data_IF_726829471620
#
_entry.id   IF_726829471620
#
_cell.length_a   1.000
_cell.length_b   1.000
_cell.length_c   1.000
_cell.angle_alpha   90.00
_cell.angle_beta   90.00
_cell.angle_gamma   90.00
#
_symmetry.space_group_name_H-M   'P 1'
#
loop_
_entity.id
_entity.type
_entity.pdbx_description
1 polymer ?
#
# COMPACT_ATOMS: atom_id res chain seq x y z
N UNK A 1 12.10 13.80 -9.11
CA UNK A 1 11.37 12.69 -8.70
C UNK A 1 10.67 13.01 -6.77
N UNK A 2 9.13 12.65 -6.74
CA UNK A 2 8.83 12.96 -5.31
C UNK A 2 8.98 11.73 -4.82
N UNK A 3 10.00 10.83 -4.35
CA UNK A 3 9.99 9.83 -3.97
C UNK A 3 9.54 9.88 -2.93
N UNK A 4 9.21 8.36 -1.84
CA UNK A 4 8.04 8.49 -1.05
C UNK A 4 9.05 9.00 -0.18
N UNK A 5 8.45 9.78 1.03
CA UNK A 5 9.32 9.77 1.86
C UNK A 5 9.38 9.00 3.35
N UNK A 6 10.26 8.56 4.24
CA UNK A 6 10.20 8.00 5.06
C UNK A 6 9.17 8.28 5.69
N UNK A 7 8.39 9.19 6.11
CA UNK A 7 7.28 9.60 6.55
C UNK A 7 5.87 8.74 6.00
N UNK A 8 5.93 9.10 4.65
CA UNK A 8 4.87 8.67 4.03
C UNK A 8 4.65 6.81 3.62
N UNK A 9 6.24 6.44 3.81
CA UNK A 9 6.50 5.19 4.11
C UNK A 9 5.64 4.47 5.61
N UNK A 10 5.98 4.73 6.41
CA UNK A 10 5.54 4.82 7.99
C UNK A 10 4.36 4.82 7.48
N UNK A 11 3.69 5.87 7.60
CA UNK A 11 2.32 5.91 7.26
C UNK A 11 1.32 4.84 6.40
N UNK A 12 2.17 4.89 4.94
CA UNK A 12 1.53 3.66 4.02
C UNK A 12 1.46 2.51 5.08
N UNK A 13 2.85 2.05 5.61
CA UNK A 13 2.56 0.42 6.30
C UNK A 13 1.80 0.64 7.79
N UNK A 14 1.64 1.31 8.21
CA UNK A 14 0.19 1.54 9.15
C UNK A 14 -0.94 2.02 8.64
N UNK A 15 -1.51 2.57 7.87
CA UNK A 15 -2.69 2.13 7.03
C UNK A 15 -2.32 0.53 6.50
N UNK A 16 -1.70 -0.26 5.75
CA UNK A 16 -1.56 -1.17 5.30
C UNK A 16 -1.81 -2.45 6.86
N UNK A 17 -1.38 -2.01 8.05
CA UNK A 17 -1.52 -2.79 8.80
C UNK A 17 -2.75 -2.62 9.45
N UNK A 18 -3.16 -1.87 9.41
CA UNK A 18 -4.93 -1.41 9.78
C UNK A 18 -5.87 -2.08 8.78
N UNK A 19 -5.58 -2.12 7.64
CA UNK A 19 -6.36 -2.43 6.42
C UNK A 19 -5.69 -3.98 6.00
N UNK A 20 -4.83 -4.70 6.34
CA UNK A 20 -4.26 -5.80 6.45
C UNK A 20 -5.20 -6.69 7.29
N UNK A 21 -6.31 -7.62 6.42
CA UNK A 21 -6.65 -8.79 6.85
C UNK A 21 -6.16 -10.19 6.05
N UNK A 22 -5.87 -10.89 6.48
CA UNK A 22 -5.50 -12.60 6.48
C UNK A 22 -6.89 -12.68 5.01
N UNK A 23 -7.71 -11.97 4.73
CA UNK A 23 -8.41 -12.13 3.47
C UNK A 23 -8.00 -11.40 2.56
N UNK A 24 -6.81 -10.50 2.60
CA UNK A 24 -6.21 -9.37 1.63
C UNK A 24 -5.11 -10.14 1.09
N UNK A 25 -4.56 -10.86 1.50
CA UNK A 25 -3.39 -11.55 1.22
C UNK A 25 -3.97 -12.98 -0.07
N UNK A 26 -5.00 -13.72 0.56
CA UNK A 26 -5.90 -14.73 -0.73
C UNK A 26 -6.13 -13.48 -1.70
N UNK A 27 -6.34 -12.26 -2.21
CA UNK A 27 -6.59 -12.31 -2.92
C UNK A 27 -5.11 -12.12 -4.29
N UNK A 28 -5.49 -11.65 -5.08
CA UNK A 28 -4.80 -11.49 -6.37
C UNK A 28 -3.77 -9.76 -6.35
N UNK A 29 -2.62 -10.21 -6.82
CA UNK A 29 -1.95 -8.69 -6.94
C UNK A 29 -2.84 -7.90 -7.21
N UNK A 30 -2.91 -7.79 -8.06
CA UNK A 30 -3.62 -6.82 -8.51
C UNK A 30 -5.31 -5.90 -7.95
N UNK A 31 -5.48 -7.03 -7.38
CA UNK A 31 -6.68 -6.94 -6.07
C UNK A 31 -6.13 -6.06 -5.01
N UNK A 32 -5.42 -6.36 -4.38
CA UNK A 32 -4.67 -5.63 -3.48
C UNK A 32 -3.71 -4.45 -3.67
N UNK A 33 -3.07 -4.31 -5.12
CA UNK A 33 -2.63 -2.86 -5.06
C UNK A 33 -3.87 -2.29 -5.50
N UNK A 34 -5.10 -2.15 -6.38
CA UNK A 34 -5.78 -1.40 -6.01
C UNK A 34 -6.90 -1.19 -4.70
N UNK A 35 -7.04 -2.26 -4.12
CA UNK A 35 -7.38 -1.93 -2.34
C UNK A 35 -6.34 -0.92 -1.65
N UNK A 36 -4.54 -1.13 -1.51
CA UNK A 36 -4.07 -0.36 -0.89
C UNK A 36 -4.00 1.18 -1.76
N UNK A 37 -4.08 1.45 -3.08
CA UNK A 37 -4.54 2.85 -3.77
C UNK A 37 -5.66 3.39 -3.45
N UNK A 38 -6.64 2.88 -3.51
CA UNK A 38 -7.99 3.10 -2.62
C UNK A 38 -7.63 3.96 -1.64
N UNK A 39 -6.97 2.63 -0.51
CA UNK A 39 -7.11 3.61 0.51
C UNK A 39 -5.84 4.59 1.09
N UNK A 40 -5.06 4.32 0.03
CA UNK A 40 -3.74 5.81 0.20
C UNK A 40 -4.57 6.79 -0.35
N UNK A 41 -5.16 6.48 -1.41
CA UNK A 41 -6.01 7.51 -1.88
C UNK A 41 -7.46 8.65 -1.35
N UNK A 42 -7.40 7.85 -0.10
CA UNK A 42 -8.63 8.25 0.47
C UNK A 42 -7.81 8.57 1.75
N UNK A 43 -6.42 8.71 2.12
CA UNK A 43 -6.13 9.60 2.94
C UNK A 43 -5.37 10.53 2.29
N UNK A 44 -5.45 11.90 2.91
CA UNK A 44 -5.11 13.28 2.68
C UNK A 44 -3.68 13.36 2.24
N UNK A 45 -2.66 12.58 3.55
CA UNK A 45 -1.38 12.89 2.88
C UNK A 45 -0.79 11.83 1.77
N UNK A 46 -1.38 11.34 1.02
CA UNK A 46 -0.80 10.37 0.06
C UNK A 46 -1.72 11.34 -1.21
N UNK A 47 -2.82 12.08 -1.45
CA UNK A 47 -3.55 12.70 -2.15
C UNK A 47 -2.72 13.75 -2.99
N UNK A 48 -1.63 13.99 -2.43
CA UNK A 48 -0.22 14.66 -3.19
C UNK A 48 0.86 13.93 -3.82
N UNK A 49 0.64 12.82 -4.04
CA UNK A 49 1.84 11.55 -4.56
C UNK A 49 1.15 11.18 -6.04
N UNK A 50 1.95 11.12 -6.68
CA UNK A 50 1.73 10.40 -8.04
C UNK A 50 0.98 9.51 -7.90
N UNK A 51 -0.33 8.96 -8.55
CA UNK A 51 -0.46 7.39 -8.16
C UNK A 51 0.26 6.12 -9.14
N UNK A 52 1.11 6.82 -9.93
CA UNK A 52 2.00 5.66 -10.67
C UNK A 52 2.96 5.75 -9.36
N UNK A 53 3.73 6.94 -8.80
CA UNK A 53 4.85 6.28 -7.81
C UNK A 53 4.28 5.75 -6.85
N UNK A 54 2.93 5.42 -6.10
CA UNK A 54 2.13 4.54 -5.10
C UNK A 54 1.79 3.40 -5.72
N UNK A 55 1.55 3.48 -7.10
CA UNK A 55 0.88 1.72 -7.49
C UNK A 55 2.36 1.38 -8.19
N UNK A 56 3.20 2.03 -8.64
CA UNK A 56 4.86 1.19 -8.84
C UNK A 56 5.68 0.85 -6.94
N UNK A 57 5.33 1.48 -6.32
CA UNK A 57 5.73 1.25 -4.79
C UNK A 57 4.69 -0.10 -3.93
N UNK A 58 3.75 -0.31 -4.18
CA UNK A 58 2.86 -0.80 -3.40
C UNK A 58 3.06 -2.21 -4.28
N UNK A 59 3.14 -2.02 -5.52
CA UNK A 59 3.62 -3.65 -6.65
C UNK A 59 4.71 -4.17 -5.64
N UNK A 60 5.92 -3.85 -5.87
CA UNK A 60 6.99 -3.84 -5.73
C UNK A 60 7.31 -4.35 -4.07
N UNK A 61 6.31 -4.14 -3.46
CA UNK A 61 5.91 -4.26 -2.06
C UNK A 61 5.00 -5.36 -1.29
N UNK A 62 4.28 -6.03 -2.32
CA UNK A 62 3.30 -7.16 -2.32
C UNK A 62 3.49 -8.23 -1.49
N UNK A 63 4.72 -8.75 -2.45
CA UNK A 63 5.40 -9.89 -1.46
C UNK A 63 5.47 -9.94 0.25
N UNK A 64 6.41 -8.94 0.51
CA UNK A 64 6.36 -8.01 2.13
C UNK A 64 5.15 -7.99 2.19
N UNK A 65 3.75 -7.60 1.89
CA UNK A 65 2.57 -7.50 2.23
C UNK A 65 1.90 -8.63 2.71
N UNK A 66 2.36 -10.00 1.67
CA UNK A 66 1.81 -11.22 1.61
C UNK A 66 2.34 -11.74 2.98
N UNK A 67 4.17 -11.29 2.89
CA UNK A 67 4.03 -12.22 4.32
C UNK A 67 3.80 -11.19 5.61
N UNK A 68 3.84 -10.43 5.39
CA UNK A 68 3.25 -9.66 6.76
C UNK A 68 1.94 -10.28 7.31
N UNK A 69 1.08 -10.52 6.18
CA UNK A 69 -0.34 -10.98 6.13
C UNK A 69 -0.35 -12.43 6.96
N UNK A 70 0.61 -13.28 6.50
CA UNK A 70 0.03 -14.52 6.35
C UNK A 70 1.53 -15.32 7.65
N UNK A 71 1.82 -14.66 8.18
CA UNK A 71 2.90 -14.66 9.11
C UNK A 71 3.83 -15.66 9.37
#
# INVERSE_FOLDING_TARGET
MRSMTPEMMRRFWKLVSEICRPELALQEDEKIVNTLLAACQQYHPFSSLDNNELNSYITARIPLIRDLVLG
#
